data_IF_475545707659
#
_entry.id   IF_475545707659
#
_cell.length_a   1.000
_cell.length_b   1.000
_cell.length_c   1.000
_cell.angle_alpha   90.00
_cell.angle_beta   90.00
_cell.angle_gamma   90.00
#
_symmetry.space_group_name_H-M   'P 1'
#
loop_
_entity.id
_entity.type
_entity.pdbx_description
1 polymer ?
#
# COMPACT_ATOMS: atom_id res chain seq x y z
N UNK A 1 -3.03 -14.60 -5.40
CA UNK A 1 -3.06 -13.16 -5.88
C UNK A 1 -2.62 -12.86 -3.72
N UNK A 2 -1.49 -11.38 -3.89
CA UNK A 2 -1.62 -11.06 -2.86
C UNK A 2 -2.53 -9.80 -2.46
N UNK A 3 -2.78 -9.72 -1.56
CA UNK A 3 -3.56 -8.60 -0.93
C UNK A 3 -3.20 -7.72 -0.01
N UNK A 4 -3.22 -6.30 0.02
CA UNK A 4 -2.79 -5.24 0.74
C UNK A 4 -4.13 -4.70 1.07
N UNK A 5 -4.82 -4.50 2.45
CA UNK A 5 -5.37 -2.89 2.91
C UNK A 5 -4.10 -1.86 3.57
N UNK A 6 -4.69 -0.60 3.12
CA UNK A 6 -4.27 0.46 2.86
C UNK A 6 -4.89 1.17 4.04
N UNK A 7 -3.99 1.79 4.66
CA UNK A 7 -4.88 3.24 5.51
C UNK A 7 -6.06 2.80 6.62
N UNK A 8 -4.88 1.96 7.30
CA UNK A 8 -5.66 1.24 8.78
C UNK A 8 -5.69 2.27 10.03
N UNK A 9 -6.86 2.84 10.78
CA UNK A 9 -6.71 3.70 11.67
C UNK A 9 -7.40 3.40 12.89
N UNK A 10 -7.92 2.14 13.20
CA UNK A 10 -8.68 1.62 14.61
C UNK A 10 -7.80 0.17 14.56
N UNK A 11 -7.60 -0.18 16.18
CA UNK A 11 -7.24 -1.16 16.31
C UNK A 11 -8.35 -2.33 15.64
N UNK A 12 -9.41 -2.46 16.30
CA UNK A 12 -10.31 -3.59 15.73
C UNK A 12 -10.20 -3.73 13.84
N UNK A 13 -9.70 -2.94 13.48
CA UNK A 13 -9.35 -3.19 11.79
C UNK A 13 -8.31 -4.26 11.88
N UNK A 14 -7.39 -4.70 13.02
CA UNK A 14 -6.52 -5.42 12.33
C UNK A 14 -7.53 -7.16 12.56
N UNK A 15 -8.36 -7.29 13.41
CA UNK A 15 -9.55 -8.73 13.36
C UNK A 15 -9.83 -9.19 12.18
N UNK A 16 -9.99 -7.65 11.34
CA UNK A 16 -10.74 -8.06 10.12
C UNK A 16 -9.87 -8.91 9.26
N UNK A 17 -8.49 -7.70 9.47
CA UNK A 17 -7.29 -8.38 8.42
C UNK A 17 -6.70 -9.79 8.79
N UNK A 18 -6.92 -9.95 10.44
CA UNK A 18 -6.37 -11.51 10.52
C UNK A 18 -7.21 -12.45 9.83
N UNK A 19 -8.59 -12.39 9.83
CA UNK A 19 -9.46 -12.89 9.66
C UNK A 19 -9.80 -13.28 8.02
N UNK A 20 -9.13 -12.79 7.55
CA UNK A 20 -9.36 -12.29 6.07
C UNK A 20 -7.82 -13.02 5.57
N UNK A 21 -6.82 -13.23 6.62
CA UNK A 21 -5.38 -13.84 6.23
C UNK A 21 -5.21 -13.46 4.92
N UNK A 22 -4.84 -11.23 4.88
CA UNK A 22 -3.88 -10.55 4.08
C UNK A 22 -3.46 -10.56 4.65
N UNK A 23 -2.02 -10.14 2.85
CA UNK A 23 -0.46 -10.27 2.96
C UNK A 23 0.23 -9.05 3.59
N UNK A 24 -0.83 -7.79 3.06
CA UNK A 24 -0.12 -6.69 3.75
C UNK A 24 -0.66 -5.94 4.50
N UNK A 25 -0.35 -5.27 5.30
CA UNK A 25 -1.17 -4.21 6.16
C UNK A 25 -0.77 -2.68 6.06
N UNK A 26 -1.22 -1.55 5.54
CA UNK A 26 -0.58 -0.19 5.73
C UNK A 26 -1.40 0.61 6.61
N UNK A 27 -0.17 1.70 6.95
CA UNK A 27 -0.50 2.69 7.94
C UNK A 27 0.36 3.88 7.33
N UNK A 28 -0.58 5.21 7.12
CA UNK A 28 0.01 6.30 6.88
C UNK A 28 0.25 6.72 7.79
N UNK A 29 1.79 7.10 7.47
CA UNK A 29 2.75 7.94 8.81
C UNK A 29 2.85 9.27 7.98
N UNK A 30 3.18 10.44 9.21
CA UNK A 30 3.89 11.77 9.00
C UNK A 30 3.16 12.70 7.60
N UNK A 31 1.85 12.44 7.24
CA UNK A 31 1.19 12.87 6.76
C UNK A 31 -0.19 13.53 6.40
N UNK A 32 -0.39 14.58 8.03
CA UNK A 32 -1.50 14.89 7.94
C UNK A 32 -2.62 15.38 7.38
N UNK A 33 -2.26 15.56 6.15
CA UNK A 33 -3.68 15.92 4.98
C UNK A 33 -4.39 14.77 4.69
N UNK A 34 -3.90 13.39 4.77
CA UNK A 34 -4.65 12.35 4.74
C UNK A 34 -5.28 12.00 6.08
N UNK A 35 -6.92 12.08 5.53
CA UNK A 35 -7.97 10.99 6.69
C UNK A 35 -7.43 10.16 7.46
N UNK A 36 -6.66 9.27 7.28
CA UNK A 36 -6.12 8.08 7.46
C UNK A 36 -4.54 8.22 8.13
N UNK A 37 -4.12 9.22 8.09
CA UNK A 37 -3.19 9.63 8.97
C UNK A 37 -3.12 9.14 10.17
N UNK A 38 -1.82 8.43 10.79
CA UNK A 38 -1.92 7.94 12.51
C UNK A 38 -0.80 8.73 12.83
N UNK A 39 -1.33 8.57 14.10
CA UNK A 39 0.75 9.06 14.92
C UNK A 39 1.23 7.60 14.86
N UNK A 40 2.61 8.00 15.14
CA UNK A 40 3.47 6.36 15.23
C UNK A 40 2.68 5.24 16.25
N UNK A 41 2.56 6.08 17.67
CA UNK A 41 1.94 4.81 18.58
C UNK A 41 0.76 4.41 18.43
N UNK A 42 -0.44 5.15 17.51
CA UNK A 42 -1.40 4.22 16.89
C UNK A 42 -1.01 3.27 16.07
N UNK A 43 0.02 3.18 14.84
CA UNK A 43 0.37 2.54 13.71
C UNK A 43 0.95 1.25 15.19
N UNK A 44 1.84 1.67 15.58
CA UNK A 44 2.63 0.73 16.89
C UNK A 44 1.10 -0.15 17.45
N UNK A 45 0.08 0.32 17.85
CA UNK A 45 -1.41 -0.66 18.60
C UNK A 45 -1.60 -1.17 17.83
N UNK A 46 -2.19 -0.88 16.56
CA UNK A 46 -2.72 -1.65 15.55
C UNK A 46 -2.08 -2.86 15.00
N UNK A 47 -0.86 -2.38 14.79
CA UNK A 47 0.26 -3.28 14.43
C UNK A 47 0.99 -4.74 15.28
N UNK A 48 0.47 -4.51 16.30
CA UNK A 48 0.74 -5.53 17.53
C UNK A 48 -0.11 -6.23 17.69
N UNK A 49 -1.50 -5.79 16.80
CA UNK A 49 -2.89 -6.74 17.17
C UNK A 49 -2.78 -7.89 15.94
N UNK A 50 -2.20 -7.61 14.47
CA UNK A 50 -1.93 -8.15 13.43
C UNK A 50 -1.21 -9.62 13.49
N UNK A 51 -1.39 -10.54 12.86
CA UNK A 51 -1.35 -11.74 13.03
C UNK A 51 0.42 -11.32 12.03
N UNK A 52 1.49 -12.30 13.03
CA UNK A 52 2.80 -12.33 12.57
C UNK A 52 3.07 -12.44 10.83
N UNK A 53 2.12 -13.20 10.37
CA UNK A 53 1.87 -13.63 8.84
C UNK A 53 1.61 -12.40 7.95
N UNK A 54 1.04 -11.68 8.49
CA UNK A 54 0.75 -9.87 7.74
C UNK A 54 1.72 -9.40 7.94
N UNK A 55 2.05 -9.01 6.95
CA UNK A 55 3.36 -7.18 6.50
C UNK A 55 3.27 -6.15 6.90
N UNK A 56 3.71 -5.37 7.49
CA UNK A 56 3.29 -4.49 7.87
C UNK A 56 4.23 -3.06 7.12
N UNK A 57 3.47 -2.18 6.63
CA UNK A 57 3.90 -1.58 5.63
C UNK A 57 3.84 -0.04 6.20
N UNK A 58 4.35 0.86 6.40
CA UNK A 58 4.55 2.08 6.38
C UNK A 58 4.43 2.71 5.17
N UNK A 59 3.69 3.68 5.06
CA UNK A 59 2.85 4.58 3.85
C UNK A 59 3.62 5.88 4.41
N UNK A 60 4.52 6.62 3.47
CA UNK A 60 4.83 8.13 3.66
C UNK A 60 4.93 8.92 2.49
N UNK A 61 5.12 9.95 2.63
CA UNK A 61 4.94 10.97 1.18
C UNK A 61 6.04 12.46 1.77
N UNK A 62 7.35 11.83 0.67
CA UNK A 62 8.41 12.77 0.46
C UNK A 62 9.26 13.16 1.85
N UNK A 63 9.19 11.42 2.60
CA UNK A 63 9.80 11.42 4.20
C UNK A 63 11.08 12.16 4.16
N UNK A 64 10.84 12.53 5.31
CA UNK A 64 12.48 12.94 5.99
C UNK A 64 13.58 11.79 6.23
N UNK A 65 14.70 11.89 6.64
CA UNK A 65 15.33 10.79 7.17
C UNK A 65 14.91 10.50 8.62
N UNK A 66 14.51 11.95 9.34
CA UNK A 66 14.23 11.68 10.50
C UNK A 66 12.92 10.92 10.91
N UNK A 67 11.95 10.77 9.85
CA UNK A 67 10.58 10.37 9.75
C UNK A 67 11.24 8.95 9.63
N UNK A 68 12.13 8.55 8.61
CA UNK A 68 12.16 7.45 8.05
C UNK A 68 13.27 6.36 8.95
N UNK A 69 14.03 7.03 10.24
CA UNK A 69 14.72 6.54 11.75
C UNK A 69 13.64 6.48 12.49
N UNK A 70 12.69 6.97 13.18
CA UNK A 70 11.23 6.84 13.30
C UNK A 70 10.78 5.58 13.17
N UNK A 71 10.17 5.18 11.49
CA UNK A 71 9.75 4.08 11.32
C UNK A 71 10.67 2.87 11.39
N UNK A 72 11.93 2.90 11.03
CA UNK A 72 12.71 1.85 11.70
C UNK A 72 12.92 1.23 13.07
N UNK A 73 12.69 2.12 14.07
CA UNK A 73 13.17 1.83 15.16
C UNK A 73 11.79 2.00 15.67
N UNK A 74 10.42 1.38 15.05
CA UNK A 74 9.79 1.60 15.85
C UNK A 74 9.04 0.58 16.24
N UNK A 75 7.89 0.08 17.57
CA UNK A 75 7.75 -1.43 17.70
C UNK A 75 7.07 -1.88 16.96
N UNK A 76 6.15 -1.06 16.14
CA UNK A 76 5.28 -1.63 14.98
C UNK A 76 6.22 -2.83 14.01
N UNK A 77 7.30 -2.91 14.06
CA UNK A 77 8.38 -3.87 13.44
C UNK A 77 7.78 -4.28 11.67
N UNK A 78 8.14 -2.54 11.32
CA UNK A 78 7.53 -2.22 9.53
C UNK A 78 8.28 -3.28 9.12
N UNK A 79 7.81 -4.26 8.04
CA UNK A 79 8.26 -5.34 7.04
C UNK A 79 8.95 -4.34 5.84
N UNK A 80 8.23 -3.15 5.45
CA UNK A 80 8.49 -2.06 3.97
C UNK A 80 8.36 -1.06 4.51
N UNK A 81 8.23 -0.22 3.85
CA UNK A 81 8.19 1.61 3.66
C UNK A 81 7.51 1.65 2.40
N UNK A 82 6.68 2.10 1.99
CA UNK A 82 6.32 2.86 0.82
C UNK A 82 6.21 3.83 0.75
N UNK A 83 7.05 4.36 -0.53
CA UNK A 83 7.51 5.94 -0.40
C UNK A 83 6.75 6.45 -1.86
N UNK A 84 5.22 7.38 -1.02
CA UNK A 84 4.55 8.52 -2.76
C UNK A 84 6.12 9.85 -2.81
N UNK A 85 5.65 10.47 -3.79
CA UNK A 85 6.37 11.86 -4.28
C UNK A 85 7.60 11.45 -4.43
N UNK A 86 8.57 12.13 -3.71
CA UNK A 86 10.10 12.69 -3.95
C UNK A 86 10.71 12.08 -2.93
N UNK A 87 11.80 11.18 -3.63
CA UNK A 87 12.68 11.17 -2.69
C UNK A 87 14.29 11.06 -3.10
N UNK A 88 14.81 11.80 -2.38
CA UNK A 88 16.92 11.49 -3.27
C UNK A 88 17.36 10.37 -2.91
N UNK A 89 18.12 10.36 -3.94
CA UNK A 89 19.13 8.91 -4.02
C UNK A 89 19.72 8.63 -2.73
N UNK A 90 20.76 10.07 -2.40
CA UNK A 90 21.15 9.95 -0.88
C UNK A 90 20.71 9.55 0.36
N UNK A 91 18.96 9.99 0.23
CA UNK A 91 17.99 9.28 1.45
C UNK A 91 17.47 7.76 1.03
N UNK A 92 17.70 7.72 -0.03
CA UNK A 92 16.87 6.11 -0.04
C UNK A 92 18.10 5.18 -0.23
N UNK A 93 19.34 5.49 -0.65
CA UNK A 93 20.72 4.71 0.06
C UNK A 93 20.75 4.40 1.29
N UNK A 94 20.29 5.48 2.69
CA UNK A 94 20.17 5.58 3.70
C UNK A 94 18.94 4.69 4.50
N UNK A 95 17.97 4.39 3.80
CA UNK A 95 16.37 3.52 3.90
C UNK A 95 17.23 1.83 4.34
N UNK A 96 17.24 1.27 5.41
CA UNK A 96 17.61 -0.01 5.54
C UNK A 96 16.34 -0.96 5.37
N UNK A 97 15.04 -0.40 5.36
CA UNK A 97 13.90 -1.22 5.30
C UNK A 97 13.51 -1.59 3.44
N UNK A 98 13.05 -2.50 3.25
CA UNK A 98 12.67 -2.59 1.81
C UNK A 98 11.39 -1.62 1.14
N UNK A 99 12.12 -1.20 0.27
CA UNK A 99 11.33 -0.01 -0.06
C UNK A 99 10.30 -0.45 -1.43
N UNK A 100 8.92 -0.28 -1.06
CA UNK A 100 7.98 -0.30 -2.45
C UNK A 100 7.63 1.22 -2.68
N UNK A 101 8.18 1.28 -4.16
CA UNK A 101 7.90 2.42 -4.46
C UNK A 101 6.79 2.98 -5.41
N UNK A 102 5.90 3.77 -4.19
CA UNK A 102 4.54 4.28 -5.40
C UNK A 102 4.69 5.34 -6.42
N UNK A 103 4.01 4.82 -7.73
CA UNK A 103 3.85 5.78 -8.92
C UNK A 103 2.24 6.08 -8.88
N UNK A 104 2.54 6.89 -9.10
CA UNK A 104 1.06 8.00 -9.87
C UNK A 104 1.23 7.80 -11.27
N UNK A 105 0.44 6.95 -11.80
CA UNK A 105 0.11 6.73 -12.91
C UNK A 105 0.05 7.52 -14.54
N UNK A 106 -0.05 9.07 -13.81
CA UNK A 106 -0.04 9.96 -14.71
C UNK A 106 1.22 10.83 -15.40
N UNK A 107 2.28 10.29 -13.84
CA UNK A 107 3.36 10.32 -13.80
C UNK A 107 4.42 9.56 -13.16
N UNK A 108 4.91 9.11 -14.34
CA UNK A 108 6.16 7.65 -14.20
C UNK A 108 7.51 8.13 -14.67
N UNK A 109 7.65 9.42 -14.43
CA UNK A 109 9.14 10.01 -13.99
C UNK A 109 9.62 9.00 -13.55
N UNK A 110 11.08 9.02 -13.40
CA UNK A 110 11.82 8.02 -12.85
C UNK A 110 11.87 6.62 -12.37
N UNK A 111 10.57 5.80 -13.33
CA UNK A 111 10.41 4.07 -13.43
C UNK A 111 11.55 3.93 -14.00
N UNK A 112 12.53 4.07 -15.00
CA UNK A 112 13.44 3.32 -15.22
C UNK A 112 14.61 3.49 -14.34
N UNK A 113 14.78 4.57 -14.17
CA UNK A 113 16.00 4.43 -12.89
C UNK A 113 15.42 3.49 -11.45
N UNK A 114 14.24 3.63 -10.78
CA UNK A 114 13.87 2.45 -9.67
C UNK A 114 14.04 1.05 -10.20
N UNK A 115 13.34 0.98 -11.55
CA UNK A 115 13.40 -0.46 -11.93
C UNK A 115 14.94 -1.68 -11.73
N UNK A 116 15.76 -0.45 -11.92
CA UNK A 116 17.10 -1.21 -11.34
C UNK A 116 17.49 -1.04 -10.15
N UNK A 117 17.06 -0.35 -9.08
CA UNK A 117 18.14 0.17 -8.12
C UNK A 117 17.72 -1.24 -6.95
N UNK A 118 18.81 -2.01 -6.37
CA UNK A 118 18.21 -3.24 -5.60
C UNK A 118 17.80 -2.53 -3.89
N UNK A 119 17.56 -1.29 -3.99
CA UNK A 119 16.99 -0.69 -2.60
C UNK A 119 15.44 -0.91 -2.78
N UNK A 120 14.83 -1.11 -4.33
CA UNK A 120 13.13 -0.92 -4.38
C UNK A 120 12.78 -2.54 -4.44
N UNK A 121 12.10 -2.95 -3.58
CA UNK A 121 11.80 -4.33 -3.11
C UNK A 121 10.36 -4.29 -4.39
N UNK A 122 9.81 -3.53 -4.47
CA UNK A 122 8.28 -3.44 -5.30
C UNK A 122 7.90 -2.15 -5.93
N UNK A 123 6.95 -1.87 -6.16
CA UNK A 123 6.41 -0.97 -6.91
C UNK A 123 4.34 -0.88 -6.74
N UNK A 124 4.38 0.57 -6.03
CA UNK A 124 3.07 0.36 -5.95
C UNK A 124 2.38 1.38 -7.20
N UNK A 125 1.59 0.91 -8.44
CA UNK A 125 0.77 1.85 -9.21
C UNK A 125 -0.58 2.32 -9.03
N UNK A 126 -0.96 3.50 -8.63
CA UNK A 126 -1.82 4.44 -8.20
C UNK A 126 -2.73 5.38 -8.74
N UNK A 127 -4.10 5.51 -8.91
CA UNK A 127 -4.82 6.46 -10.05
C UNK A 127 -3.92 7.96 -9.89
N UNK A 128 -4.42 8.91 -10.59
CA UNK A 128 -3.73 9.99 -10.54
C UNK A 128 -4.00 10.93 -9.10
N UNK A 129 -5.28 10.64 -9.14
CA UNK A 129 -5.63 10.93 -7.43
C UNK A 129 -5.45 10.02 -6.21
N UNK A 130 -4.42 9.43 -5.81
CA UNK A 130 -4.35 8.57 -5.03
C UNK A 130 -5.53 8.79 -3.08
N UNK A 131 -6.38 7.36 -3.13
CA UNK A 131 -7.16 7.59 -2.26
C UNK A 131 -8.78 8.15 -2.57
N UNK A 132 -8.55 8.43 -4.24
CA UNK A 132 -9.85 9.50 -4.08
C UNK A 132 -11.02 8.38 -4.63
N UNK A 133 -10.68 7.05 -4.29
CA UNK A 133 -11.53 5.91 -5.42
C UNK A 133 -12.20 5.74 -6.29
N UNK A 134 -10.84 6.74 -6.90
CA UNK A 134 -11.68 6.62 -9.12
C UNK A 134 -10.13 5.68 -9.69
N UNK A 135 -10.80 4.93 -10.37
CA UNK A 135 -9.86 4.08 -11.72
C UNK A 135 -9.51 4.75 -12.88
N UNK A 136 -8.38 4.37 -13.40
CA UNK A 136 -7.33 4.87 -14.50
C UNK A 136 -7.65 3.69 -15.73
N UNK A 137 -6.97 4.55 -16.32
CA UNK A 137 -6.20 3.33 -17.97
C UNK A 137 -5.42 2.74 -17.88
N UNK A 138 -5.75 1.30 -17.19
CA UNK A 138 -4.96 0.33 -17.15
C UNK A 138 -4.08 0.04 -17.91
N UNK A 139 -3.90 0.00 -19.69
CA UNK A 139 -3.42 -0.12 -20.45
C UNK A 139 -2.12 1.15 -20.00
N UNK A 140 -1.87 2.44 -19.75
CA UNK A 140 -0.80 2.68 -19.05
C UNK A 140 -0.20 2.45 -18.12
N UNK A 141 -0.05 0.97 -17.37
CA UNK A 141 0.66 0.12 -17.08
C UNK A 141 0.98 -0.97 -17.64
N UNK A 142 0.40 -1.17 -18.21
CA UNK A 142 0.38 -2.64 -18.97
C UNK A 142 1.43 -2.94 -19.90
N UNK A 143 2.13 -1.66 -20.42
CA UNK A 143 3.10 -1.76 -21.19
C UNK A 143 4.37 -1.49 -20.61
N UNK A 144 4.38 -1.16 -19.53
CA UNK A 144 5.72 -1.11 -18.76
C UNK A 144 6.44 -2.41 -18.14
N UNK A 145 7.80 -2.29 -18.85
CA UNK A 145 8.75 -2.87 -18.56
C UNK A 145 8.62 -3.96 -17.50
N UNK A 146 8.24 -5.10 -17.19
CA UNK A 146 8.52 -5.22 -15.53
C UNK A 146 9.74 -6.44 -15.22
N UNK A 147 10.20 -6.09 -14.28
CA UNK A 147 11.29 -7.21 -13.77
C UNK A 147 10.69 -8.23 -12.80
N UNK A 148 11.60 -8.50 -11.97
CA UNK A 148 11.27 -9.71 -10.94
C UNK A 148 10.76 -9.28 -9.79
N UNK A 149 10.56 -7.40 -9.64
CA UNK A 149 9.91 -7.11 -8.66
C UNK A 149 8.51 -7.09 -8.10
N UNK A 150 8.35 -6.92 -6.68
CA UNK A 150 6.24 -7.20 -6.45
C UNK A 150 6.09 -5.98 -7.32
N UNK A 151 5.06 -5.87 -7.95
CA UNK A 151 3.70 -5.46 -8.46
C UNK A 151 2.84 -5.41 -7.86
N UNK A 152 2.20 -4.17 -7.38
CA UNK A 152 1.13 -4.16 -6.62
C UNK A 152 0.19 -2.92 -7.15
N UNK A 153 -1.30 -3.38 -7.46
CA UNK A 153 -1.99 -2.40 -8.41
C UNK A 153 -2.32 -1.92 -7.25
N UNK A 154 -2.86 -0.60 -7.57
CA UNK A 154 -3.58 -0.31 -6.61
C UNK A 154 -4.34 0.90 -7.32
N UNK A 155 -5.80 1.96 -7.16
CA UNK A 155 -6.30 3.45 -7.40
C UNK A 155 -7.59 2.78 -8.02
N UNK A 156 -8.63 3.29 -6.32
CA UNK A 156 -9.98 2.93 -6.96
C UNK A 156 -10.27 1.49 -7.23
N UNK A 157 -9.33 0.29 -6.78
CA UNK A 157 -9.93 -1.17 -6.72
C UNK A 157 -11.25 -0.97 -5.22
N UNK A 158 -12.04 -1.99 -5.71
CA UNK A 158 -12.87 -2.50 -4.77
C UNK A 158 -13.33 -3.41 -5.25
N UNK A 159 -14.79 -3.94 -4.70
CA UNK A 159 -14.95 -5.66 -4.85
C UNK A 159 -15.76 -5.92 -6.22
N UNK A 160 -16.37 -5.01 -7.04
CA UNK A 160 -16.68 -5.09 -8.44
C UNK A 160 -15.81 -5.03 -9.35
N UNK A 161 -14.78 -4.34 -8.65
CA UNK A 161 -14.00 -4.28 -10.45
C UNK A 161 -12.40 -4.96 -10.40
N UNK A 162 -12.34 -5.95 -9.08
CA UNK A 162 -11.11 -6.25 -8.64
C UNK A 162 -10.72 -6.93 -9.46
N UNK A 163 -11.65 -8.19 -9.77
CA UNK A 163 -11.14 -9.11 -10.90
C UNK A 163 -10.88 -8.55 -12.42
N UNK A 164 -11.46 -7.80 -12.65
CA UNK A 164 -11.19 -7.82 -14.06
C UNK A 164 -9.86 -6.64 -14.28
N UNK A 165 -9.38 -6.23 -12.98
CA UNK A 165 -7.77 -4.88 -13.08
C UNK A 165 -7.10 -6.46 -12.70
N UNK A 166 -7.20 -7.53 -12.42
CA UNK A 166 -6.12 -8.85 -12.17
C UNK A 166 -6.22 -9.47 -13.35
N UNK A 167 -7.07 -10.18 -14.24
CA UNK A 167 -7.18 -10.26 -15.48
C UNK A 167 -6.49 -9.36 -16.73
N UNK A 168 -6.83 -8.33 -16.45
CA UNK A 168 -6.22 -7.35 -17.42
C UNK A 168 -4.75 -6.98 -17.49
N UNK A 169 -4.37 -7.09 -15.87
CA UNK A 169 -2.62 -6.74 -15.91
C UNK A 169 -1.66 -7.60 -15.03
N UNK A 170 -2.38 -8.94 -14.46
CA UNK A 170 -1.59 -9.65 -14.42
C UNK A 170 -1.00 -9.62 -13.10
N UNK A 171 -1.29 -8.51 -11.75
CA UNK A 171 0.00 -7.54 -10.72
C UNK A 171 -0.24 -9.50 -9.95
N UNK A 172 1.66 -8.97 -9.01
CA UNK A 172 1.79 -9.92 -8.17
C UNK A 172 0.30 -9.97 -6.76
N UNK A 173 -0.11 -8.31 -6.60
CA UNK A 173 -0.79 -8.16 -5.74
C UNK A 173 -1.56 -7.16 -5.91
N UNK A 174 -2.64 -7.03 -4.94
CA UNK A 174 -3.45 -5.44 -4.86
C UNK A 174 -3.50 -4.37 -4.19
N UNK A 175 -3.84 -3.11 -3.77
CA UNK A 175 -3.81 -2.73 -2.77
C UNK A 175 -5.18 -1.89 -3.30
N UNK A 176 -5.37 -2.13 -1.84
CA UNK A 176 -7.30 -1.17 -1.86
C UNK A 176 -7.21 -0.33 -0.60
N UNK A 177 -7.89 1.10 -0.19
CA UNK A 177 -7.54 1.43 0.38
C UNK A 177 -9.82 2.21 0.77
N UNK A 178 -9.62 3.20 0.22
CA UNK A 178 -11.31 3.48 0.39
C UNK A 178 -12.27 2.49 -0.70
N UNK A 179 -12.12 1.57 -1.45
CA UNK A 179 -12.97 0.91 -1.58
C UNK A 179 -13.22 -0.73 -0.69
N UNK A 180 -12.50 -0.60 0.57
CA UNK A 180 -13.33 -1.27 1.87
C UNK A 180 -13.59 -0.12 3.17
N UNK A 181 -14.07 1.07 2.82
CA UNK A 181 -14.40 2.07 3.73
C UNK A 181 -15.64 1.55 3.95
N UNK A 182 -16.56 2.36 5.28
CA UNK A 182 -17.22 2.13 5.20
C UNK A 182 -18.04 3.57 4.75
N UNK A 183 -19.19 3.50 4.12
CA UNK A 183 -19.62 4.61 3.00
C UNK A 183 -20.39 6.07 4.39
N UNK A 184 -20.90 5.93 5.73
CA UNK A 184 -21.08 6.17 6.55
C UNK A 184 -19.99 6.78 7.32
N UNK A 185 -19.25 6.31 7.58
CA UNK A 185 -18.33 6.93 9.44
C UNK A 185 -16.75 6.52 8.65
N UNK A 186 -15.95 6.73 9.50
CA UNK A 186 -14.87 6.82 9.12
C UNK A 186 -14.04 4.84 9.22
N UNK A 187 -13.23 4.41 9.03
CA UNK A 187 -12.87 3.38 9.39
C UNK A 187 -13.04 1.93 8.05
N UNK A 188 -12.39 0.88 8.12
CA UNK A 188 -12.56 -0.25 6.94
C UNK A 188 -13.95 -1.00 7.82
N UNK A 189 -14.84 -1.54 6.46
CA UNK A 189 -15.55 -2.23 6.96
C UNK A 189 -15.23 -4.01 6.68
N UNK A 190 -15.63 -4.76 7.72
CA UNK A 190 -15.11 -5.88 7.52
C UNK A 190 -16.01 -6.88 6.33
N UNK A 191 -17.10 -6.28 5.97
CA UNK A 191 -17.96 -7.26 4.90
C UNK A 191 -17.35 -6.82 3.41
N UNK A 192 -17.30 -5.43 3.64
CA UNK A 192 -16.33 -4.94 2.29
C UNK A 192 -14.56 -5.95 2.10
N UNK A 193 -14.15 -5.73 2.87
CA UNK A 193 -13.17 -6.36 2.90
C UNK A 193 -13.07 -8.26 2.65
N UNK A 194 -13.89 -8.78 3.44
CA UNK A 194 -14.24 -9.64 3.45
C UNK A 194 -14.43 -10.02 1.78
N UNK A 195 -15.63 -9.64 0.62
CA UNK A 195 -15.82 -9.64 -0.68
C UNK A 195 -14.61 -9.06 -1.15
N UNK A 196 -13.93 -8.32 -0.91
CA UNK A 196 -12.75 -7.97 -1.56
C UNK A 196 -11.94 -9.10 -1.66
N UNK A 197 -11.32 -9.70 -0.43
CA UNK A 197 -10.21 -10.36 -0.37
C UNK A 197 -10.61 -12.10 -1.04
N UNK A 198 -12.22 -11.90 -0.89
CA UNK A 198 -12.85 -13.11 -1.89
C UNK A 198 -13.20 -13.07 -3.17
N UNK A 199 -13.05 -11.99 -3.76
CA UNK A 199 -12.94 -11.52 -5.36
C UNK A 199 -11.54 -11.64 -5.53
N UNK A 200 -10.23 -11.61 -5.12
CA UNK A 200 -9.26 -11.62 -5.70
C UNK A 200 -8.33 -13.04 -5.66
N UNK A 201 -9.41 -14.27 -4.46
CA UNK A 201 -8.63 -15.78 -4.55
C UNK A 201 -9.71 -16.09 -5.14
N UNK A 202 -10.71 -16.16 -5.94
CA UNK A 202 -11.51 -16.48 -6.83
C UNK A 202 -10.86 -17.24 -8.42
N UNK A 203 -9.64 -16.23 -8.47
CA UNK A 203 -8.96 -16.62 -10.07
C UNK A 203 -7.93 -17.90 -10.05
#
# INVERSE_FOLDING_TARGET
>A
MKVKICGLTKIEEAAYLNECQVDFAGFILFYPKSKRNNTLGQAESIAMSLDASIKRVAVVVSPTLEEIRKIEFSCARFDYIQIHGMITEDLLEQIQLPVLRAFNVTNMEGYPYYRVSDKIAGYVFDAAEPGSGKTFDWNLVKQLPRGEKLFLLAGGLHAGNVQEAIEALHPDGVDVSSGVEYDDKPGKDPEKIRQFVQNCRRI
#
